data_IF_447310277846
#
_entry.id   IF_447310277846
#
_cell.length_a   1.000
_cell.length_b   1.000
_cell.length_c   1.000
_cell.angle_alpha   90.00
_cell.angle_beta   90.00
_cell.angle_gamma   90.00
#
_symmetry.space_group_name_H-M   'P 1'
#
loop_
_entity.id
_entity.type
_entity.pdbx_description
1 polymer ?
#
# COMPACT_ATOMS: atom_id res chain seq x y z
N UNK A 1 9.30 -36.98 1.88
CA UNK A 1 9.74 -35.55 2.40
C UNK A 1 7.91 -35.45 2.87
N UNK A 2 7.29 -35.48 3.64
CA UNK A 2 5.91 -35.94 4.99
C UNK A 2 5.79 -34.21 4.86
N UNK A 3 5.21 -33.27 4.71
CA UNK A 3 4.25 -31.58 4.84
C UNK A 3 3.11 -32.49 5.80
N UNK A 4 3.96 -31.77 6.95
CA UNK A 4 3.29 -31.58 8.40
C UNK A 4 2.27 -30.60 8.00
N UNK A 5 0.88 -31.22 7.49
CA UNK A 5 -0.27 -30.30 7.52
C UNK A 5 -0.72 -29.85 8.73
N UNK A 6 -0.43 -28.92 9.54
CA UNK A 6 -1.63 -28.66 10.82
C UNK A 6 -2.84 -28.86 10.98
N UNK A 7 -3.95 -29.19 11.38
CA UNK A 7 -4.47 -29.18 11.12
C UNK A 7 -6.22 -27.97 11.56
N UNK A 8 -5.18 -26.72 11.71
CA UNK A 8 -5.92 -25.83 12.34
C UNK A 8 -5.19 -24.30 12.45
N UNK A 9 -4.65 -24.01 11.27
CA UNK A 9 -4.20 -22.76 11.08
C UNK A 9 -4.35 -22.35 9.21
N UNK A 10 -5.61 -22.02 8.93
CA UNK A 10 -5.80 -21.74 7.93
C UNK A 10 -5.01 -20.36 7.74
N UNK A 11 -4.50 -20.48 6.17
CA UNK A 11 -3.60 -19.19 5.99
C UNK A 11 -4.23 -17.65 6.34
N UNK A 12 -5.20 -17.74 6.20
CA UNK A 12 -5.81 -16.51 6.69
C UNK A 12 -5.65 -16.26 8.65
N UNK A 13 -5.68 -16.86 9.54
CA UNK A 13 -5.63 -16.87 10.56
C UNK A 13 -3.89 -16.53 10.91
N UNK A 14 -3.06 -17.15 10.16
CA UNK A 14 -1.78 -16.48 10.28
C UNK A 14 -1.81 -15.18 9.73
N UNK A 15 -2.20 -15.10 8.67
CA UNK A 15 -2.18 -13.66 8.00
C UNK A 15 -3.08 -12.50 9.46
N UNK A 16 -4.33 -12.90 9.82
CA UNK A 16 -4.79 -11.74 10.91
C UNK A 16 -3.85 -11.60 11.83
N UNK A 17 -3.17 -12.81 12.78
CA UNK A 17 -2.31 -12.51 13.56
C UNK A 17 -0.88 -11.68 13.19
N UNK A 18 -0.50 -11.66 11.85
CA UNK A 18 0.56 -11.33 11.65
C UNK A 18 0.51 -9.70 11.16
N UNK A 19 -1.73 -8.83 10.57
CA UNK A 19 -1.89 -7.69 10.97
C UNK A 19 -2.13 -6.83 11.98
N UNK A 20 -2.38 -8.02 13.17
CA UNK A 20 -2.34 -7.28 14.47
C UNK A 20 -1.52 -7.40 14.97
N UNK A 21 -0.11 -7.84 15.03
CA UNK A 21 1.14 -7.53 15.19
C UNK A 21 1.40 -6.47 14.62
N UNK A 22 1.58 -6.15 13.17
CA UNK A 22 2.05 -5.36 12.11
C UNK A 22 1.54 -3.72 12.56
N UNK A 23 -0.08 -3.57 12.47
CA UNK A 23 -1.19 -2.42 12.64
C UNK A 23 -1.43 -2.76 13.87
N UNK A 24 -1.50 -2.97 15.06
CA UNK A 24 -1.97 -2.97 16.11
C UNK A 24 -1.87 -1.33 16.70
N UNK A 25 -2.87 -1.09 17.23
CA UNK A 25 -2.49 0.31 17.43
C UNK A 25 -2.01 1.07 18.31
N UNK A 26 -0.69 -0.14 19.11
CA UNK A 26 0.25 0.44 20.10
C UNK A 26 1.26 0.56 19.36
N UNK A 27 1.58 -0.13 18.15
CA UNK A 27 2.50 -0.21 17.38
C UNK A 27 2.79 0.76 16.18
N UNK A 28 1.66 1.14 15.17
CA UNK A 28 1.40 1.54 14.25
C UNK A 28 0.73 3.01 14.31
N UNK A 29 1.53 4.15 14.21
CA UNK A 29 0.47 5.52 13.94
C UNK A 29 0.37 5.88 12.44
N UNK A 30 -0.65 6.03 12.07
CA UNK A 30 -0.89 6.44 10.72
C UNK A 30 -0.88 8.13 10.78
N UNK A 31 -0.68 8.62 11.95
CA UNK A 31 -0.72 10.19 12.11
C UNK A 31 0.90 10.73 11.61
N UNK A 32 1.70 9.66 12.26
CA UNK A 32 2.93 10.11 12.09
C UNK A 32 3.85 9.22 10.84
N UNK A 33 4.87 10.11 9.80
CA UNK A 33 5.56 10.11 8.83
C UNK A 33 6.41 9.03 9.55
N UNK A 34 6.75 8.04 9.13
CA UNK A 34 8.06 7.27 9.13
C UNK A 34 9.44 7.65 9.05
N UNK A 35 10.00 7.87 10.24
CA UNK A 35 11.53 8.22 9.70
C UNK A 35 12.31 7.87 10.82
N UNK A 36 13.57 7.24 10.48
CA UNK A 36 14.63 6.51 11.90
C UNK A 36 15.03 8.00 12.48
N UNK A 37 15.12 9.06 11.55
CA UNK A 37 15.86 10.58 12.13
C UNK A 37 15.10 11.46 11.62
N UNK A 38 14.75 12.82 12.42
CA UNK A 38 13.85 13.81 12.21
C UNK A 38 14.42 14.57 11.02
N UNK A 39 15.62 14.67 10.71
CA UNK A 39 16.12 15.37 9.19
C UNK A 39 16.02 14.59 8.33
N UNK A 40 16.18 13.28 8.18
CA UNK A 40 15.96 11.98 6.87
C UNK A 40 15.03 12.40 6.04
N UNK A 41 14.85 11.95 4.88
CA UNK A 41 14.11 12.32 3.67
C UNK A 41 13.50 10.98 2.99
N UNK A 42 12.12 11.04 3.48
CA UNK A 42 11.69 9.83 2.89
C UNK A 42 11.82 9.97 1.64
N UNK A 43 12.19 9.05 0.52
CA UNK A 43 12.22 9.29 -1.03
C UNK A 43 10.71 8.44 -0.97
N UNK A 44 9.17 9.02 -1.98
CA UNK A 44 8.37 8.28 -2.58
C UNK A 44 8.66 8.30 -3.89
N UNK A 45 8.86 7.00 -4.36
CA UNK A 45 8.61 6.61 -6.23
C UNK A 45 7.36 6.69 -6.69
N UNK A 46 6.52 7.75 -6.98
CA UNK A 46 5.41 7.84 -7.63
C UNK A 46 5.47 7.02 -8.85
N UNK A 47 4.88 5.85 -9.51
CA UNK A 47 4.32 5.73 -10.61
C UNK A 47 3.20 5.83 -11.22
N UNK A 48 2.78 6.47 -12.26
CA UNK A 48 1.21 6.81 -12.99
C UNK A 48 1.28 6.26 -14.18
N UNK A 49 0.21 5.66 -14.31
CA UNK A 49 -0.21 4.85 -15.46
C UNK A 49 -1.63 5.45 -15.89
N UNK A 50 -1.73 5.40 -17.22
CA UNK A 50 -3.07 5.89 -17.64
C UNK A 50 -4.19 4.93 -17.75
N UNK A 51 -4.67 5.03 -17.44
CA UNK A 51 -5.96 4.32 -16.78
C UNK A 51 -7.33 4.88 -18.53
N UNK A 52 -7.45 5.41 -18.99
CA UNK A 52 -8.40 6.02 -19.71
C UNK A 52 -8.55 7.76 -19.82
N UNK A 53 -8.71 8.13 -21.25
CA UNK A 53 -8.36 8.98 -22.02
C UNK A 53 -10.82 9.59 -21.83
N UNK A 54 -10.49 10.26 -21.13
CA UNK A 54 -12.27 10.61 -20.78
C UNK A 54 -12.83 11.55 -21.67
N UNK A 55 -12.04 12.87 -22.06
CA UNK A 55 -12.07 13.80 -22.85
C UNK A 55 -11.50 14.86 -23.23
N UNK A 56 -11.50 15.41 -24.20
CA UNK A 56 -10.84 16.46 -25.00
C UNK A 56 -11.55 17.46 -25.17
N UNK A 57 -11.32 18.48 -24.10
CA UNK A 57 -12.19 19.66 -25.12
C UNK A 57 -10.81 20.51 -25.44
N UNK A 58 -10.94 21.33 -26.47
CA UNK A 58 -10.81 21.56 -27.19
C UNK A 58 -9.22 22.08 -27.58
N UNK A 59 -8.82 22.75 -26.16
CA UNK A 59 -7.42 22.61 -26.43
C UNK A 59 -6.65 22.65 -24.50
N UNK A 60 -7.72 22.76 -23.62
CA UNK A 60 -7.11 23.45 -21.97
C UNK A 60 -7.64 22.18 -21.19
N UNK A 61 -8.61 21.65 -21.38
CA UNK A 61 -9.36 21.20 -20.47
C UNK A 61 -9.31 19.33 -20.90
N UNK A 62 -8.33 18.51 -20.74
CA UNK A 62 -8.28 16.97 -20.80
C UNK A 62 -8.83 16.71 -19.36
N UNK A 63 -9.70 15.70 -19.58
CA UNK A 63 -10.06 14.56 -18.36
C UNK A 63 -9.08 12.68 -18.16
N UNK A 64 -8.80 12.56 -17.74
CA UNK A 64 -8.20 11.41 -17.54
C UNK A 64 -8.44 10.62 -16.19
N UNK A 65 -8.60 9.27 -16.66
CA UNK A 65 -8.27 8.82 -15.15
C UNK A 65 -6.39 7.89 -15.14
N UNK A 66 -6.36 8.15 -13.98
CA UNK A 66 -4.57 7.57 -13.77
C UNK A 66 -5.02 6.53 -12.89
N UNK A 67 -3.78 5.90 -12.76
CA UNK A 67 -3.65 4.83 -11.47
C UNK A 67 -2.38 5.42 -11.31
N UNK A 68 -2.14 5.84 -9.99
CA UNK A 68 -1.05 6.14 -9.13
C UNK A 68 -0.20 5.24 -8.19
N UNK A 69 0.41 4.61 -8.43
CA UNK A 69 1.30 3.86 -7.41
C UNK A 69 2.25 4.09 -7.12
N UNK A 70 2.35 4.05 -5.41
CA UNK A 70 3.46 4.17 -4.55
C UNK A 70 4.05 3.02 -4.67
N UNK A 71 5.82 3.31 -4.90
CA UNK A 71 6.87 2.19 -4.90
C UNK A 71 7.63 1.74 -3.81
#
# INVERSE_FOLDING_TARGET
MLVFVSPGSSSADSEERLMNCLLGKDRYNPLIRPAINRTERVTVKLLVSLAQLISVVRKIHLKLSLYVQIC
#
